data_IF_356639780853
#
_entry.id   IF_356639780853
#
_cell.length_a   1.000
_cell.length_b   1.000
_cell.length_c   1.000
_cell.angle_alpha   90.00
_cell.angle_beta   90.00
_cell.angle_gamma   90.00
#
_symmetry.space_group_name_H-M   'P 1'
#
loop_
_entity.id
_entity.type
_entity.pdbx_description
1 polymer ?
#
# COMPACT_ATOMS: atom_id res chain seq x y z
N UNK A 1 1.76 3.55 26.83
CA UNK A 1 2.07 4.40 26.17
C UNK A 1 1.41 3.83 24.64
N UNK A 2 -0.19 4.53 24.55
CA UNK A 2 -0.65 3.84 23.62
C UNK A 2 -0.27 4.40 21.99
N UNK A 3 0.73 3.73 21.59
CA UNK A 3 1.40 4.18 20.23
C UNK A 3 -0.34 4.84 18.90
N UNK A 4 -0.50 5.91 19.02
CA UNK A 4 -1.57 6.00 17.73
C UNK A 4 -1.66 5.67 16.49
N UNK A 5 -2.37 4.72 15.78
CA UNK A 5 -2.01 4.64 14.54
C UNK A 5 -2.22 6.18 13.58
N UNK A 6 -1.09 5.79 12.81
CA UNK A 6 -1.53 7.00 11.12
C UNK A 6 -2.76 6.94 10.93
N UNK A 7 -3.31 8.26 11.28
CA UNK A 7 -4.64 9.19 10.75
C UNK A 7 -5.13 8.23 9.64
N UNK A 8 -4.55 7.59 8.96
CA UNK A 8 -4.70 6.57 7.59
C UNK A 8 -6.08 5.07 8.66
N UNK A 9 -4.99 4.85 9.22
CA UNK A 9 -5.69 3.54 9.98
C UNK A 9 -6.71 3.56 11.21
N UNK A 10 -6.85 5.16 11.27
CA UNK A 10 -7.97 5.39 12.46
C UNK A 10 -9.30 5.51 11.71
N UNK A 11 -8.77 6.63 9.90
CA UNK A 11 -10.38 6.65 9.69
C UNK A 11 -10.81 5.27 9.14
N UNK A 12 -11.88 5.25 9.76
CA UNK A 12 -12.80 3.80 9.53
C UNK A 12 -13.22 3.32 8.34
N UNK A 13 -12.82 4.54 7.08
CA UNK A 13 -13.16 3.75 5.88
C UNK A 13 -13.26 2.84 5.25
N UNK A 14 -11.50 2.35 5.32
CA UNK A 14 -11.09 1.25 4.84
C UNK A 14 -11.85 0.00 5.58
N UNK A 15 -12.44 0.21 6.83
CA UNK A 15 -12.54 -1.17 7.78
C UNK A 15 -14.39 -0.85 7.58
N UNK A 16 -15.29 0.15 7.48
CA UNK A 16 -16.46 -0.20 8.14
C UNK A 16 -17.74 -0.03 6.71
N UNK A 17 -17.16 -0.60 5.96
CA UNK A 17 -18.12 -1.12 4.97
C UNK A 17 -19.03 -2.28 5.43
N UNK A 18 -19.00 -2.82 6.59
CA UNK A 18 -20.11 -4.03 7.19
C UNK A 18 -21.09 -3.81 7.21
N UNK A 19 -21.81 -3.61 5.81
CA UNK A 19 -23.64 -3.78 5.91
C UNK A 19 -23.42 -5.15 5.29
N UNK A 20 -23.92 -5.86 6.38
CA UNK A 20 -24.82 -6.99 6.21
C UNK A 20 -23.74 -8.67 6.16
N UNK A 21 -23.29 -9.52 6.81
CA UNK A 21 -23.80 -10.49 6.69
C UNK A 21 -22.50 -11.37 5.99
N UNK A 22 -21.28 -10.41 6.03
CA UNK A 22 -20.02 -10.82 5.87
C UNK A 22 -19.06 -11.31 6.87
N UNK A 23 -18.69 -12.61 7.22
CA UNK A 23 -17.26 -12.66 7.99
C UNK A 23 -16.26 -12.14 7.81
N UNK A 24 -15.62 -11.22 9.03
CA UNK A 24 -14.66 -10.47 8.70
C UNK A 24 -13.78 -10.29 7.95
N UNK A 25 -13.76 -10.02 6.39
CA UNK A 25 -13.25 -10.66 5.45
C UNK A 25 -11.72 -10.16 5.77
N UNK A 26 -10.65 -11.69 5.67
CA UNK A 26 -9.13 -11.48 6.06
C UNK A 26 -8.60 -10.40 4.88
N UNK A 27 -7.88 -9.43 5.52
CA UNK A 27 -7.33 -7.93 4.80
C UNK A 27 -6.43 -8.61 4.45
N UNK A 28 -6.66 -8.34 2.55
CA UNK A 28 -5.30 -8.97 1.86
C UNK A 28 -4.63 -7.78 1.20
N UNK A 29 -3.56 -7.78 1.77
CA UNK A 29 -2.66 -6.57 1.64
C UNK A 29 -1.29 -7.29 0.07
N UNK A 30 -1.30 -6.71 -1.17
CA UNK A 30 -0.03 -6.84 -1.55
C UNK A 30 1.02 -5.65 -1.86
N UNK A 31 2.48 -6.31 -1.84
CA UNK A 31 3.29 -5.33 -1.74
C UNK A 31 4.08 -5.72 -3.19
N UNK A 32 4.92 -4.36 -3.73
CA UNK A 32 5.76 -4.55 -4.93
C UNK A 32 6.58 -3.37 -3.99
N UNK A 33 8.12 -3.95 -4.42
CA UNK A 33 8.87 -2.77 -3.86
C UNK A 33 10.10 -2.74 -4.78
N UNK A 34 11.51 -2.09 -4.41
CA UNK A 34 12.77 -1.92 -5.15
C UNK A 34 13.86 -2.38 -3.93
N UNK A 35 13.35 -2.70 -2.85
CA UNK A 35 14.02 -3.44 -1.61
C UNK A 35 15.16 -3.79 -2.13
N UNK A 36 14.74 -5.31 -2.67
CA UNK A 36 15.75 -5.88 -3.15
C UNK A 36 15.64 -7.40 -2.46
N UNK A 37 16.31 -8.49 -2.53
CA UNK A 37 16.03 -9.85 -1.28
C UNK A 37 16.83 -10.11 -0.43
N UNK A 38 17.92 -8.70 -0.16
CA UNK A 38 19.31 -8.86 0.47
C UNK A 38 19.15 -8.83 2.10
N UNK A 39 18.04 -7.72 2.14
CA UNK A 39 18.31 -6.65 3.41
C UNK A 39 16.43 -7.05 4.21
N UNK A 40 16.42 -6.39 5.20
CA UNK A 40 15.50 -6.38 6.37
C UNK A 40 14.19 -5.87 6.01
N UNK A 41 14.75 -4.77 5.24
CA UNK A 41 13.60 -3.61 5.13
C UNK A 41 11.89 -4.03 4.81
N UNK A 42 11.99 -5.23 3.86
CA UNK A 42 10.78 -5.43 3.57
C UNK A 42 10.08 -6.76 4.73
N UNK A 43 11.12 -7.03 5.67
CA UNK A 43 10.24 -7.96 7.33
C UNK A 43 10.06 -6.87 7.87
N UNK A 44 10.49 -5.69 8.09
CA UNK A 44 10.44 -4.43 9.62
C UNK A 44 9.14 -4.08 8.47
N UNK A 45 8.94 -3.91 7.47
CA UNK A 45 7.69 -3.11 6.37
C UNK A 45 6.11 -4.02 7.08
N UNK A 46 6.71 -5.65 6.83
CA UNK A 46 5.90 -6.40 7.35
C UNK A 46 5.52 -6.69 8.58
N UNK A 47 6.27 -6.76 9.84
CA UNK A 47 6.27 -6.50 11.09
C UNK A 47 5.09 -5.23 11.30
N UNK A 48 5.36 -4.51 11.06
CA UNK A 48 4.61 -3.01 11.00
C UNK A 48 3.24 -3.53 11.02
N UNK A 49 2.54 -3.42 9.82
CA UNK A 49 1.60 -4.04 9.44
C UNK A 49 0.54 -5.78 10.29
N UNK A 50 1.90 -6.37 10.51
CA UNK A 50 1.18 -7.93 11.02
C UNK A 50 1.02 -7.57 12.55
N UNK A 51 1.52 -6.02 13.56
CA UNK A 51 1.43 -6.02 14.59
C UNK A 51 0.16 -4.99 14.53
N UNK A 52 -0.49 -4.31 13.72
CA UNK A 52 -1.54 -3.79 13.42
C UNK A 52 -2.87 -4.20 13.10
N UNK A 53 -2.77 -4.40 12.37
CA UNK A 53 -3.94 -5.58 11.42
C UNK A 53 -4.51 -6.63 11.62
N UNK A 54 -5.13 -7.33 12.27
CA UNK A 54 -5.80 -8.45 12.75
C UNK A 54 -6.02 -9.59 11.19
N UNK A 55 -5.58 -10.65 11.10
CA UNK A 55 -5.98 -11.23 10.14
C UNK A 55 -5.54 -10.94 8.59
N UNK A 56 -4.69 -10.32 8.95
CA UNK A 56 -3.98 -9.89 7.49
C UNK A 56 -3.16 -11.03 6.67
N UNK A 57 -3.45 -11.08 5.07
CA UNK A 57 -2.87 -11.74 4.56
C UNK A 57 -2.05 -10.90 3.93
N UNK A 58 -0.34 -11.44 3.68
CA UNK A 58 0.48 -10.71 3.05
C UNK A 58 0.87 -11.39 1.58
N UNK A 59 0.94 -10.83 0.41
CA UNK A 59 1.53 -11.46 -0.74
C UNK A 59 2.74 -10.20 -1.28
N UNK A 60 3.74 -11.46 -1.56
CA UNK A 60 4.40 -10.31 -2.34
C UNK A 60 4.50 -10.63 -3.74
N UNK A 61 4.19 -9.78 -4.65
CA UNK A 61 4.08 -9.57 -5.99
C UNK A 61 5.59 -9.07 -6.27
N UNK A 62 6.60 -8.18 -6.10
CA UNK A 62 8.27 -8.76 -6.50
C UNK A 62 8.43 -7.43 -5.69
N UNK A 63 9.99 -8.43 -5.01
CA UNK A 63 11.14 -7.17 -4.52
C UNK A 63 12.09 -7.07 -5.20
N UNK A 64 12.36 -7.47 -6.56
CA UNK A 64 12.91 -7.09 -7.50
C UNK A 64 12.81 -6.42 -8.88
N UNK A 65 12.19 -5.52 -8.47
CA UNK A 65 12.10 -4.04 -9.02
C UNK A 65 13.34 -2.98 -8.88
N UNK A 66 13.61 -2.88 -10.54
CA UNK A 66 15.23 -2.26 -10.74
C UNK A 66 14.48 -0.27 -9.07
N UNK A 67 15.84 0.17 -8.80
CA UNK A 67 15.69 0.83 -8.10
C UNK A 67 15.07 2.46 -8.72
N UNK A 68 14.07 2.81 -8.01
CA UNK A 68 13.13 3.97 -9.01
C UNK A 68 12.55 3.53 -10.26
N UNK A 69 13.01 2.25 -10.35
CA UNK A 69 11.90 2.05 -11.71
C UNK A 69 10.49 1.73 -11.75
N UNK A 70 9.74 2.73 -11.49
CA UNK A 70 8.25 3.14 -11.39
C UNK A 70 7.62 2.55 -12.65
N UNK A 71 8.37 2.57 -14.03
CA UNK A 71 7.58 1.72 -14.87
C UNK A 71 7.43 0.33 -14.97
N UNK A 72 8.61 -0.53 -14.72
CA UNK A 72 8.84 -1.90 -14.10
C UNK A 72 7.44 -2.29 -13.04
N UNK A 73 7.53 -1.25 -11.79
CA UNK A 73 6.59 -1.55 -10.98
C UNK A 73 5.73 -1.57 -11.99
N UNK A 74 5.02 -0.19 -12.06
CA UNK A 74 3.34 -0.29 -12.67
C UNK A 74 3.57 -1.46 -13.74
N UNK A 75 4.40 -1.92 -14.70
CA UNK A 75 3.93 -3.33 -15.02
C UNK A 75 3.57 -4.49 -14.72
N UNK A 76 4.19 -4.68 -13.94
CA UNK A 76 4.27 -5.87 -12.81
C UNK A 76 2.73 -5.97 -11.98
N UNK A 77 2.89 -4.89 -11.52
CA UNK A 77 1.45 -5.04 -10.58
C UNK A 77 0.37 -4.65 -11.72
N UNK A 78 0.61 -3.68 -12.95
CA UNK A 78 -0.52 -4.07 -13.47
C UNK A 78 -0.93 -5.57 -14.32
N UNK A 79 0.09 -6.96 -14.14
CA UNK A 79 -0.04 -7.90 -14.32
C UNK A 79 -1.13 -8.72 -13.34
N UNK A 80 -0.85 -8.34 -12.10
CA UNK A 80 -0.68 -8.90 -10.79
C UNK A 80 -2.54 -8.76 -10.36
N UNK A 81 -2.60 -7.45 -10.51
CA UNK A 81 -3.23 -7.16 -9.83
C UNK A 81 -5.01 -7.17 -9.64
N UNK A 82 -5.34 -7.12 -10.98
CA UNK A 82 -6.80 -8.10 -11.39
C UNK A 82 -7.08 -9.30 -10.73
N UNK A 83 -6.09 -10.02 -10.67
CA UNK A 83 -5.83 -11.51 -10.00
C UNK A 83 -6.37 -11.80 -8.73
N UNK A 84 -6.74 -10.72 -7.53
CA UNK A 84 -7.16 -10.25 -6.32
C UNK A 84 -8.33 -9.71 -6.47
N UNK A 85 -8.90 -10.11 -4.91
CA UNK A 85 -10.58 -9.65 -4.92
C UNK A 85 -10.68 -8.16 -4.41
N UNK A 86 -12.12 -7.69 -4.84
CA UNK A 86 -12.26 -6.47 -4.37
C UNK A 86 -12.02 -6.15 -3.12
N UNK A 87 -11.45 -5.21 -2.27
CA UNK A 87 -11.06 -4.84 -1.24
C UNK A 87 -9.91 -4.84 -0.70
N UNK A 88 -8.67 -5.44 -1.81
CA UNK A 88 -7.12 -5.55 -1.80
C UNK A 88 -6.87 -4.60 -1.14
N UNK A 89 -5.58 -4.38 -0.72
CA UNK A 89 -4.82 -2.99 -0.54
C UNK A 89 -3.45 -3.30 -1.68
N UNK A 90 -2.95 -2.74 -2.16
CA UNK A 90 -1.62 -2.72 -3.01
C UNK A 90 -0.64 -1.92 -2.55
N UNK A 91 -0.15 -2.06 -2.17
CA UNK A 91 1.79 -1.51 -1.46
C UNK A 91 2.36 -0.94 -2.29
N UNK A 92 3.47 0.22 -2.67
CA UNK A 92 4.15 0.12 -3.59
C UNK A 92 5.23 1.01 -3.05
N UNK A 93 6.05 0.45 -2.59
CA UNK A 93 7.26 0.70 -2.08
C UNK A 93 8.99 1.05 -3.32
N UNK A 94 8.45 1.60 -4.22
CA UNK A 94 9.28 1.99 -5.32
C UNK A 94 9.48 3.28 -5.49
N UNK A 95 10.61 3.90 -5.57
CA UNK A 95 11.10 5.23 -5.01
C UNK A 95 10.82 6.40 -3.97
N UNK A 96 10.02 5.39 -2.77
CA UNK A 96 9.08 6.06 -1.44
C UNK A 96 10.63 6.11 -0.76
N UNK A 97 11.83 5.94 -0.76
CA UNK A 97 13.00 6.81 0.44
C UNK A 97 12.43 7.78 0.88
N UNK A 98 13.55 8.28 1.93
CA UNK A 98 13.00 9.27 2.87
C UNK A 98 13.34 10.83 1.68
N UNK A 99 12.65 11.21 0.78
CA UNK A 99 13.06 12.24 0.08
C UNK A 99 11.83 13.62 1.19
N UNK A 100 12.17 14.54 1.03
CA UNK A 100 11.83 16.03 1.74
C UNK A 100 10.63 16.11 0.30
N UNK A 101 9.62 16.09 1.30
CA UNK A 101 8.20 16.92 0.12
C UNK A 101 7.73 15.79 -0.39
N UNK A 102 7.95 14.42 -0.59
CA UNK A 102 7.34 13.05 -0.68
C UNK A 102 6.13 12.98 -0.44
N UNK A 103 5.33 13.29 -1.32
CA UNK A 103 3.94 12.77 -0.68
C UNK A 103 3.39 11.14 -1.18
N UNK A 104 2.03 10.48 0.03
CA UNK A 104 1.99 9.69 -0.38
C UNK A 104 0.58 9.73 -1.02
N UNK A 105 -0.09 8.98 -1.87
CA UNK A 105 -1.23 9.36 -2.10
C UNK A 105 -2.04 7.65 -1.71
N UNK A 106 -3.26 7.55 -1.57
CA UNK A 106 -4.19 6.25 -1.94
C UNK A 106 -5.20 6.87 -3.11
N UNK A 107 -4.82 5.43 -3.63
CA UNK A 107 -6.77 5.20 -4.73
C UNK A 107 -7.02 4.30 -4.56
N UNK A 108 -8.54 4.77 -4.86
CA UNK A 108 -9.73 3.53 -5.00
C UNK A 108 -9.94 3.51 -6.40
N UNK A 109 -9.91 2.24 -6.93
CA UNK A 109 -9.88 2.29 -8.18
C UNK A 109 -10.19 0.35 -8.69
N UNK A 110 -11.46 -0.05 -9.47
CA UNK A 110 -11.53 -1.32 -9.56
C UNK A 110 -12.14 -2.09 -8.17
N UNK A 111 -12.82 -0.84 -7.20
CA UNK A 111 -12.70 -2.13 -6.16
C UNK A 111 -11.63 -2.18 -4.82
N UNK A 112 -10.55 -1.89 -5.47
CA UNK A 112 -9.42 -1.91 -4.77
C UNK A 112 -8.48 -0.81 -4.28
N UNK A 113 -7.78 -0.90 -3.46
CA UNK A 113 -7.10 0.37 -2.97
C UNK A 113 -5.65 0.37 -3.35
N UNK A 114 -4.82 1.42 -3.51
CA UNK A 114 -3.70 1.67 -4.30
C UNK A 114 -2.92 2.65 -3.26
N UNK A 115 -1.51 2.24 -2.80
CA UNK A 115 -0.82 3.69 -2.02
C UNK A 115 0.93 3.20 -2.29
N UNK A 116 0.81 4.50 -2.68
CA UNK A 116 2.08 4.50 -3.24
C UNK A 116 2.77 5.97 -2.94
N UNK A 117 4.33 6.16 -2.85
CA UNK A 117 4.45 7.69 -3.16
C UNK A 117 3.53 8.46 -4.46
N UNK A 118 3.83 9.48 -4.18
CA UNK A 118 2.92 10.63 -5.15
C UNK A 118 4.40 10.80 -6.46
N UNK A 119 5.10 9.91 -7.21
CA UNK A 119 6.13 9.90 -8.20
C UNK A 119 6.06 9.70 -9.84
N UNK A 120 4.64 10.16 -9.75
CA UNK A 120 3.73 9.27 -11.19
C UNK A 120 3.65 7.62 -11.25
N UNK A 121 3.72 6.72 -10.40
CA UNK A 121 3.46 5.32 -10.31
C UNK A 121 2.15 4.72 -10.50
N UNK A 122 1.18 5.62 -9.79
CA UNK A 122 -0.13 5.48 -9.61
C UNK A 122 -0.92 5.85 -11.29
N UNK A 123 -0.47 7.14 -11.40
CA UNK A 123 -1.21 7.33 -13.18
C UNK A 123 -0.67 6.65 -14.29
N UNK A 124 0.29 5.75 -13.81
CA UNK A 124 0.87 4.98 -14.99
C UNK A 124 0.20 4.07 -14.64
N UNK A 125 0.20 3.22 -13.76
CA UNK A 125 -0.69 1.80 -13.45
C UNK A 125 -2.38 2.16 -13.96
N UNK A 126 -2.72 2.88 -13.27
CA UNK A 126 -4.28 3.25 -13.33
C UNK A 126 -4.95 4.56 -14.45
N UNK A 127 -4.57 3.91 -15.80
CA UNK A 127 -4.95 5.01 -16.46
C UNK A 127 -6.09 4.68 -17.14
N UNK A 128 -6.23 3.10 -16.62
CA UNK A 128 -7.55 2.56 -18.04
C UNK A 128 -8.20 2.41 -16.47
N UNK A 129 -8.45 2.38 -15.38
CA UNK A 129 -9.06 2.24 -14.49
C UNK A 129 -10.40 3.01 -13.91
N UNK A 130 -11.09 2.32 -13.64
CA UNK A 130 -11.82 3.53 -12.74
C UNK A 130 -11.44 3.83 -11.90
N UNK A 131 -11.12 4.94 -11.78
CA UNK A 131 -10.86 5.80 -10.19
C UNK A 131 -12.14 5.86 -9.48
N UNK A 132 -12.29 5.97 -8.16
CA UNK A 132 -13.64 6.38 -7.67
C UNK A 132 -13.35 7.20 -6.04
N UNK A 133 -12.41 7.34 -5.55
CA UNK A 133 -11.54 7.95 -4.91
C UNK A 133 -10.05 8.11 -4.87
N UNK A 134 -9.64 8.93 -4.40
CA UNK A 134 -8.47 10.06 -4.40
C UNK A 134 -7.50 10.71 -3.17
N UNK A 135 -7.09 10.73 -2.65
CA UNK A 135 -6.25 10.69 -1.68
C UNK A 135 -4.93 11.24 -1.00
N UNK A 136 -4.66 12.55 -0.60
CA UNK A 136 -3.21 12.25 -0.38
C UNK A 136 -3.27 12.00 1.00
N UNK A 137 -2.26 10.91 1.60
CA UNK A 137 -1.64 10.50 3.10
C UNK A 137 -0.94 11.91 4.06
N UNK A 138 -1.85 12.30 5.19
CA UNK A 138 -0.79 13.18 6.37
C UNK A 138 0.15 12.28 6.54
N UNK A 139 1.91 11.78 6.37
CA UNK A 139 2.61 11.47 6.94
C UNK A 139 3.35 12.44 7.89
N UNK A 140 2.80 13.63 8.54
CA UNK A 140 3.26 14.56 9.41
C UNK A 140 2.92 13.60 10.64
N UNK A 141 4.27 13.53 11.59
CA UNK A 141 4.28 12.91 12.73
C UNK A 141 4.37 11.63 12.94
N UNK A 142 4.45 10.86 11.92
CA UNK A 142 5.21 9.70 11.66
C UNK A 142 6.63 9.48 12.07
N UNK A 143 7.03 8.92 13.27
CA UNK A 143 8.51 8.85 13.75
C UNK A 143 9.21 8.13 11.96
N UNK A 144 10.90 8.98 11.60
CA UNK A 144 11.05 8.35 10.45
C UNK A 144 11.52 6.46 11.16
N UNK A 145 11.70 6.61 12.15
CA UNK A 145 12.21 5.03 12.48
C UNK A 145 10.89 3.85 12.31
N UNK A 146 9.90 4.96 12.22
CA UNK A 146 8.43 3.99 12.10
C UNK A 146 8.34 3.63 10.25
N UNK A 147 8.86 4.40 9.66
CA UNK A 147 8.43 4.39 8.49
C UNK A 147 9.12 2.87 7.38
N UNK A 148 10.71 2.88 8.22
CA UNK A 148 11.15 1.54 7.89
C UNK A 148 12.56 1.63 8.20
#
# INVERSE_FOLDING_TARGET
MKAELPYFWQSNYIFTNTQRGISPSMAVITATSDFGPKDATLAKAKAHFIRRVKELQWVDISHAVEPHNIQQASFLLKRAFTSFPPGTIHVVFVGSGPQQGLTYVCIKANGQYFIAANNGILPSLLMEAKITDARALDIRGVDPNDVF
#
